data_IF_852156773154
#
_entry.id   IF_852156773154
#
_cell.length_a   1.000
_cell.length_b   1.000
_cell.length_c   1.000
_cell.angle_alpha   90.00
_cell.angle_beta   90.00
_cell.angle_gamma   90.00
#
_symmetry.space_group_name_H-M   'P 1'
#
loop_
_entity.id
_entity.type
_entity.pdbx_description
1 polymer ?
#
# COMPACT_ATOMS: atom_id res chain seq x y z
N UNK A 1 -14.18 -77.06 -16.84
CA UNK A 1 -14.45 -75.46 -16.76
C UNK A 1 -14.31 -74.99 -15.84
N UNK A 2 -13.69 -74.83 -15.10
CA UNK A 2 -13.45 -74.00 -13.87
C UNK A 2 -12.60 -73.28 -13.02
N UNK A 3 -11.63 -73.15 -13.95
CA UNK A 3 -10.48 -72.40 -13.48
C UNK A 3 -10.20 -70.79 -14.47
N UNK A 4 -11.21 -70.24 -14.86
CA UNK A 4 -10.58 -68.91 -16.09
C UNK A 4 -11.58 -68.14 -15.70
N UNK A 5 -12.74 -68.45 -14.25
CA UNK A 5 -13.32 -67.41 -13.92
C UNK A 5 -13.40 -66.32 -12.64
N UNK A 6 -11.94 -67.52 -11.84
CA UNK A 6 -11.39 -66.18 -10.81
C UNK A 6 -10.68 -65.53 -11.23
N UNK A 7 -9.81 -65.73 -12.08
CA UNK A 7 -8.66 -64.91 -12.86
C UNK A 7 -8.81 -63.36 -13.11
N UNK A 8 -9.99 -63.61 -14.11
CA UNK A 8 -10.85 -62.02 -14.40
C UNK A 8 -11.76 -61.51 -13.21
N UNK A 9 -11.80 -62.17 -12.11
CA UNK A 9 -12.63 -61.44 -10.65
C UNK A 9 -11.47 -60.61 -10.46
N UNK A 10 -10.66 -61.50 -10.19
CA UNK A 10 -9.11 -60.52 -8.94
C UNK A 10 -8.87 -59.62 -9.98
N UNK A 11 -8.63 -59.84 -11.46
CA UNK A 11 -8.02 -58.32 -12.15
C UNK A 11 -8.79 -57.30 -12.33
N UNK A 12 -10.41 -57.59 -12.27
CA UNK A 12 -11.42 -56.29 -12.47
C UNK A 12 -11.26 -55.75 -10.91
N UNK A 13 -11.15 -56.38 -9.56
CA UNK A 13 -11.26 -56.17 -8.44
C UNK A 13 -9.75 -55.14 -7.69
N UNK A 14 -8.35 -55.32 -8.74
CA UNK A 14 -7.74 -54.69 -9.07
C UNK A 14 -7.58 -53.06 -9.57
N UNK A 15 -8.07 -53.61 -10.81
CA UNK A 15 -8.63 -52.31 -11.56
C UNK A 15 -9.55 -50.99 -11.04
N UNK A 16 -10.21 -51.71 -10.18
CA UNK A 16 -11.46 -50.70 -9.13
C UNK A 16 -10.85 -50.08 -8.16
N UNK A 17 -9.67 -51.26 -7.34
CA UNK A 17 -8.70 -50.44 -6.47
C UNK A 17 -7.82 -49.48 -6.89
N UNK A 18 -7.47 -49.65 -8.13
CA UNK A 18 -6.67 -48.00 -8.38
C UNK A 18 -7.35 -46.89 -8.51
N UNK A 19 -8.69 -47.30 -9.18
CA UNK A 19 -9.36 -45.79 -9.45
C UNK A 19 -9.83 -45.30 -8.58
N UNK A 20 -10.11 -46.00 -7.45
CA UNK A 20 -10.63 -45.24 -5.69
C UNK A 20 -9.19 -44.45 -5.22
N UNK A 21 -8.04 -45.26 -5.23
CA UNK A 21 -6.67 -44.46 -5.10
C UNK A 21 -5.99 -43.23 -5.74
N UNK A 22 -6.34 -42.95 -7.29
CA UNK A 22 -6.27 -41.86 -7.68
C UNK A 22 -7.12 -40.44 -7.96
N UNK A 23 -7.98 -40.85 -7.47
CA UNK A 23 -8.30 -39.31 -6.58
C UNK A 23 -8.23 -38.34 -5.32
N UNK A 24 -7.12 -38.75 -4.94
CA UNK A 24 -6.51 -38.05 -3.65
C UNK A 24 -5.67 -37.06 -4.47
N UNK A 25 -5.76 -36.11 -4.25
CA UNK A 25 -5.70 -34.84 -3.98
C UNK A 25 -4.80 -34.10 -5.28
N UNK A 26 -5.16 -33.37 -6.58
CA UNK A 26 -4.93 -32.30 -6.62
C UNK A 26 -5.97 -31.18 -6.15
N UNK A 27 -5.80 -31.37 -4.87
CA UNK A 27 -6.06 -30.06 -3.95
C UNK A 27 -5.03 -29.18 -4.34
N UNK A 28 -5.62 -28.51 -5.89
CA UNK A 28 -4.33 -26.97 -6.50
C UNK A 28 -4.63 -26.09 -4.96
N UNK A 29 -3.85 -26.28 -4.08
CA UNK A 29 -3.54 -24.62 -3.66
C UNK A 29 -4.09 -23.84 -4.42
N UNK A 30 -5.01 -24.06 -4.67
CA UNK A 30 -5.50 -22.32 -5.07
C UNK A 30 -5.19 -21.29 -4.89
N UNK A 31 -4.00 -20.12 -5.02
CA UNK A 31 -3.56 -19.22 -4.32
C UNK A 31 -4.99 -18.41 -4.80
N UNK A 32 -4.96 -18.01 -3.25
CA UNK A 32 -6.27 -17.08 -3.37
C UNK A 32 -6.00 -16.15 -4.12
N UNK A 33 -6.90 -15.78 -4.89
CA UNK A 33 -6.68 -14.14 -5.82
C UNK A 33 -7.89 -13.59 -5.17
N UNK A 34 -6.93 -11.90 -5.16
CA UNK A 34 -7.76 -10.67 -4.77
C UNK A 34 -8.78 -10.64 -6.70
N UNK A 35 -9.67 -11.35 -7.15
CA UNK A 35 -10.00 -11.67 -8.37
C UNK A 35 -9.09 -11.85 -9.23
N UNK A 36 -8.72 -10.87 -10.16
CA UNK A 36 -7.72 -11.06 -11.46
C UNK A 36 -6.59 -11.10 -10.69
N UNK A 37 -6.42 -10.42 -9.68
CA UNK A 37 -4.83 -9.97 -9.05
C UNK A 37 -4.41 -10.82 -7.72
N UNK A 38 -3.20 -11.21 -7.74
CA UNK A 38 -2.86 -11.70 -6.63
C UNK A 38 -3.20 -10.72 -5.07
N UNK A 39 -3.04 -11.35 -4.03
CA UNK A 39 -3.29 -10.41 -3.19
C UNK A 39 -2.18 -9.35 -2.69
N UNK A 40 -0.77 -10.13 -2.85
CA UNK A 40 0.16 -9.23 -2.95
C UNK A 40 0.14 -7.80 -3.58
N UNK A 41 -0.58 -8.16 -4.76
CA UNK A 41 -0.47 -7.46 -5.83
C UNK A 41 -1.56 -6.19 -5.60
N UNK A 42 -2.92 -6.56 -4.88
CA UNK A 42 -4.25 -5.63 -3.96
C UNK A 42 -3.38 -5.02 -3.26
N UNK A 43 -3.22 -5.86 -2.27
CA UNK A 43 -1.87 -4.86 -1.02
C UNK A 43 -1.03 -3.87 -1.60
N UNK A 44 -0.28 -4.20 -2.50
CA UNK A 44 0.55 -3.35 -2.73
C UNK A 44 -0.34 -1.74 -4.06
N UNK A 45 -1.49 -1.96 -4.43
CA UNK A 45 -2.41 -1.43 -5.03
C UNK A 45 -3.07 -0.44 -4.29
N UNK A 46 -4.21 -1.23 -3.72
CA UNK A 46 -4.89 -0.18 -2.36
C UNK A 46 -3.45 0.39 -1.59
N UNK A 47 -2.42 0.10 -0.83
CA UNK A 47 -1.56 0.32 -0.40
C UNK A 47 -0.73 1.99 -1.17
N UNK A 48 -0.90 1.87 -1.86
CA UNK A 48 -0.47 3.24 -3.23
C UNK A 48 -1.20 4.07 -3.50
N UNK A 49 -2.81 3.65 -2.67
CA UNK A 49 -3.52 4.76 -2.72
C UNK A 49 -3.26 6.09 -2.00
N UNK A 50 -3.22 5.66 -0.66
CA UNK A 50 -2.45 6.62 0.73
C UNK A 50 -1.18 7.10 0.04
N UNK A 51 -0.44 6.94 -0.56
CA UNK A 51 0.93 7.29 -1.20
C UNK A 51 0.22 8.74 -2.13
N UNK A 52 -0.70 8.17 -3.06
CA UNK A 52 -1.25 9.46 -4.46
C UNK A 52 -2.10 10.23 -3.85
N UNK A 53 -2.77 9.97 -2.37
CA UNK A 53 -3.64 11.19 -1.44
C UNK A 53 -2.44 12.40 -1.26
N UNK A 54 -1.46 11.55 -0.33
CA UNK A 54 -0.63 12.74 -0.15
C UNK A 54 -0.47 12.98 -1.27
N UNK A 55 0.95 12.40 -2.05
CA UNK A 55 1.07 13.63 -3.13
C UNK A 55 0.45 14.46 -4.10
N UNK A 56 -1.32 14.21 -3.95
CA UNK A 56 -1.10 15.37 -4.19
C UNK A 56 -1.45 16.78 -3.78
N UNK A 57 -1.75 16.19 -2.67
CA UNK A 57 -2.24 17.21 -1.47
C UNK A 57 -0.76 18.30 -1.40
N UNK A 58 0.25 17.53 -1.39
CA UNK A 58 1.68 17.94 -1.24
C UNK A 58 1.65 18.83 -2.31
N UNK A 59 1.38 18.27 -3.66
CA UNK A 59 1.72 18.80 -5.00
C UNK A 59 0.99 20.65 -4.86
N UNK A 60 -0.32 20.10 -4.88
CA UNK A 60 -1.06 21.44 -4.00
C UNK A 60 -0.44 22.90 -3.34
N UNK A 61 -0.22 22.02 -2.42
CA UNK A 61 0.18 23.15 -1.11
C UNK A 61 1.41 23.95 -1.62
N UNK A 62 1.98 22.64 -2.21
CA UNK A 62 3.73 23.32 -3.29
C UNK A 62 2.85 24.78 -4.48
N UNK A 63 2.43 23.92 -5.18
CA UNK A 63 1.72 24.87 -6.21
C UNK A 63 1.27 26.21 -5.47
N UNK A 64 0.69 26.40 -4.80
CA UNK A 64 0.15 28.01 -4.17
C UNK A 64 1.45 28.26 -4.08
N UNK A 65 2.65 28.61 -4.15
CA UNK A 65 3.66 29.18 -4.12
C UNK A 65 4.51 29.12 -5.04
N UNK A 66 4.13 28.34 -6.51
CA UNK A 66 5.12 27.88 -7.04
C UNK A 66 4.21 27.29 -8.47
N UNK A 67 3.52 28.47 -8.99
CA UNK A 67 1.97 28.03 -9.82
C UNK A 67 2.57 28.00 -11.35
N UNK A 68 4.04 28.21 -11.58
CA UNK A 68 4.55 28.02 -12.85
C UNK A 68 5.28 26.33 -12.75
N UNK A 69 5.27 25.85 -11.94
CA UNK A 69 6.35 24.51 -11.91
C UNK A 69 5.20 23.51 -12.27
N UNK A 70 6.06 23.06 -13.93
CA UNK A 70 5.15 22.00 -14.80
C UNK A 70 5.13 20.81 -14.03
N UNK A 71 6.64 20.51 -13.30
CA UNK A 71 7.01 19.18 -13.30
C UNK A 71 5.50 18.89 -11.35
N UNK A 72 5.61 19.50 -10.70
CA UNK A 72 4.32 19.59 -10.40
C UNK A 72 3.10 19.20 -10.00
N UNK A 73 2.56 19.92 -11.43
CA UNK A 73 1.03 19.88 -12.09
C UNK A 73 0.70 18.81 -12.85
N UNK A 74 2.07 18.58 -13.16
CA UNK A 74 2.01 16.77 -13.63
C UNK A 74 1.82 15.44 -12.75
N UNK A 75 2.33 15.71 -11.79
CA UNK A 75 2.87 14.62 -10.46
C UNK A 75 1.37 15.15 -10.00
N UNK A 76 0.53 16.42 -10.01
CA UNK A 76 -0.68 16.40 -9.24
C UNK A 76 -2.02 15.82 -10.43
N UNK A 77 -1.55 15.39 -11.99
CA UNK A 77 -2.72 15.52 -13.03
C UNK A 77 -2.02 13.81 -13.03
N UNK A 78 -1.17 13.20 -12.87
CA UNK A 78 -0.84 12.07 -12.65
C UNK A 78 -1.53 11.41 -11.56
N UNK A 79 -1.17 11.49 -10.86
CA UNK A 79 -2.01 11.23 -9.86
C UNK A 79 -3.22 10.99 -9.15
N UNK A 80 -3.77 12.20 -9.40
CA UNK A 80 -5.46 11.89 -10.06
C UNK A 80 -5.86 11.31 -10.69
N UNK A 81 -5.30 10.55 -11.67
CA UNK A 81 -5.70 10.11 -13.38
C UNK A 81 -5.05 8.42 -12.13
N UNK A 82 -3.78 8.16 -11.68
CA UNK A 82 -3.48 6.83 -11.25
C UNK A 82 -4.63 6.24 -9.98
N UNK A 83 -4.77 7.49 -8.89
CA UNK A 83 -5.64 6.88 -8.22
C UNK A 83 -7.20 6.59 -8.13
N UNK A 84 -7.72 7.50 -9.11
CA UNK A 84 -9.04 6.68 -9.82
C UNK A 84 -9.36 5.24 -10.83
N UNK A 85 -8.09 5.13 -11.24
CA UNK A 85 -8.01 4.09 -11.91
C UNK A 85 -7.61 2.99 -11.38
N UNK A 86 -6.64 3.09 -9.72
CA UNK A 86 -6.87 1.80 -8.73
C UNK A 86 -7.62 1.77 -8.39
N UNK A 87 -8.28 2.38 -7.70
CA UNK A 87 -9.74 2.75 -7.02
C UNK A 87 -10.60 1.82 -7.39
N UNK A 88 -10.81 2.28 -8.69
CA UNK A 88 -11.66 1.32 -9.87
C UNK A 88 -10.94 -0.43 -10.00
N UNK A 89 -9.76 -0.33 -10.36
CA UNK A 89 -9.33 -1.78 -9.81
C UNK A 89 -9.61 -3.14 -8.98
N UNK A 90 -9.21 -1.95 -7.51
CA UNK A 90 -9.70 -2.51 -6.44
C UNK A 90 -10.89 -2.96 -6.09
N UNK A 91 -11.88 -1.91 -6.70
CA UNK A 91 -13.60 -1.98 -6.27
C UNK A 91 -13.76 -3.41 -7.53
N UNK A 92 -13.53 -3.23 -8.40
CA UNK A 92 -13.95 -4.42 -9.68
C UNK A 92 -13.45 -5.77 -8.94
N UNK A 93 -12.46 -5.95 -8.36
CA UNK A 93 -11.78 -7.31 -7.98
C UNK A 93 -12.07 -8.11 -6.42
N UNK A 94 -12.31 -6.66 -5.88
CA UNK A 94 -13.24 -7.10 -4.61
C UNK A 94 -14.15 -8.03 -4.46
N UNK A 95 -13.89 -9.53 -4.06
CA UNK A 95 -15.34 -10.44 -4.11
C UNK A 95 -16.05 -9.66 -2.13
N UNK A 96 -15.44 -9.26 -1.55
CA UNK A 96 -16.25 -8.95 0.23
C UNK A 96 -16.84 -7.98 0.20
N UNK A 97 -18.32 -7.85 0.49
CA UNK A 97 -18.90 -6.65 0.67
C UNK A 97 -18.49 -5.70 2.01
N UNK A 98 -17.53 -5.97 2.63
CA UNK A 98 -16.50 -5.04 3.65
C UNK A 98 -15.77 -4.34 3.31
N UNK A 99 -14.87 -4.57 1.78
CA UNK A 99 -14.22 -3.78 1.08
C UNK A 99 -14.65 -3.34 0.35
N UNK A 100 -15.58 -3.37 -0.29
CA UNK A 100 -16.49 -2.54 -1.09
C UNK A 100 -17.25 -1.52 -0.67
N UNK A 101 -17.63 -1.80 0.90
CA UNK A 101 -18.00 -0.67 1.91
C UNK A 101 -16.90 0.53 2.15
N UNK A 102 -15.58 0.07 1.99
CA UNK A 102 -14.87 0.56 2.61
C UNK A 102 -13.95 1.64 1.60
N UNK A 103 -14.68 0.97 0.26
CA UNK A 103 -14.11 1.81 -0.45
C UNK A 103 -14.93 2.29 -0.91
N UNK A 104 -16.29 2.34 -1.33
CA UNK A 104 -17.49 3.57 -0.96
C UNK A 104 -17.14 4.58 -0.04
N UNK A 105 -16.53 4.75 0.97
CA UNK A 105 -16.37 6.15 1.88
C UNK A 105 -15.07 6.36 1.27
N UNK A 106 -14.20 5.73 0.83
CA UNK A 106 -13.19 6.40 -0.24
C UNK A 106 -13.66 7.64 -1.04
N UNK A 107 -14.69 6.59 -1.89
CA UNK A 107 -15.52 8.03 -3.19
C UNK A 107 -16.19 8.65 -2.92
N UNK A 108 -17.05 8.54 -1.57
CA UNK A 108 -17.60 9.47 -0.84
C UNK A 108 -16.37 11.11 -0.51
N UNK A 109 -15.11 10.33 0.32
CA UNK A 109 -14.23 11.65 0.54
C UNK A 109 -13.51 12.32 -0.67
N UNK A 110 -13.17 11.10 -1.58
CA UNK A 110 -12.49 11.42 -2.91
C UNK A 110 -13.18 12.85 -3.78
N UNK A 111 -14.87 12.53 -3.90
CA UNK A 111 -15.30 13.62 -4.54
C UNK A 111 -15.22 14.93 -4.51
N UNK A 112 -15.16 15.43 -2.91
CA UNK A 112 -14.93 16.97 -2.30
C UNK A 112 -13.70 16.75 -2.60
N UNK A 113 -12.44 16.44 -2.11
CA UNK A 113 -10.94 15.87 -2.72
C UNK A 113 -10.67 16.36 -3.75
N UNK A 114 -11.21 15.58 -4.56
CA UNK A 114 -11.22 15.57 -6.53
C UNK A 114 -11.24 17.49 -6.64
N UNK A 115 -12.99 17.61 -6.26
CA UNK A 115 -13.16 19.38 -6.23
C UNK A 115 -12.26 20.27 -6.21
N UNK A 116 -11.67 20.63 -4.94
CA UNK A 116 -10.45 20.98 -4.52
C UNK A 116 -9.26 20.65 -5.56
N UNK A 117 -8.71 20.10 -5.70
CA UNK A 117 -7.88 19.37 -6.26
C UNK A 117 -7.71 19.93 -8.03
N UNK A 118 -8.46 20.21 -8.06
CA UNK A 118 -9.37 21.01 -9.57
C UNK A 118 -9.08 22.26 -10.12
N UNK A 119 -9.18 23.03 -8.56
CA UNK A 119 -8.82 24.19 -8.92
C UNK A 119 -7.28 24.94 -9.02
N UNK A 120 -7.61 26.51 -9.15
CA UNK A 120 -6.05 26.68 -9.40
C UNK A 120 -5.76 27.11 -8.37
N UNK A 121 -4.58 26.58 -7.33
CA UNK A 121 -4.09 26.63 -6.28
C UNK A 121 -4.25 27.53 -5.66
N UNK A 122 -4.70 27.59 -4.57
CA UNK A 122 -4.49 28.98 -3.69
C UNK A 122 -4.61 28.72 -1.96
N UNK A 123 -4.56 29.49 -1.29
CA UNK A 123 -4.72 29.16 -0.13
C UNK A 123 -5.63 28.70 0.94
N UNK A 124 -7.05 29.29 0.65
CA UNK A 124 -8.23 28.49 1.38
C UNK A 124 -8.51 27.22 0.38
N UNK A 125 -8.21 26.77 -0.73
CA UNK A 125 -8.21 25.55 -0.64
C UNK A 125 -7.14 24.20 -0.22
N UNK A 126 -6.10 25.20 -0.17
CA UNK A 126 -4.79 24.21 0.30
C UNK A 126 -4.93 24.53 2.25
N UNK A 127 -5.82 25.00 3.03
CA UNK A 127 -6.65 24.43 4.05
C UNK A 127 -7.12 23.51 4.57
N UNK A 128 -8.33 23.42 3.33
CA UNK A 128 -9.27 22.52 3.02
C UNK A 128 -8.96 21.23 2.86
N UNK A 129 -7.73 20.92 2.27
CA UNK A 129 -7.06 20.09 1.35
C UNK A 129 -6.73 19.54 2.86
N UNK A 130 -5.38 20.02 3.93
CA UNK A 130 -5.21 19.70 5.06
C UNK A 130 -5.63 19.09 5.35
N UNK A 131 -6.85 19.47 5.73
CA UNK A 131 -7.81 19.10 6.54
C UNK A 131 -8.10 17.88 6.30
N UNK A 132 -9.24 17.63 5.12
CA UNK A 132 -9.81 16.92 4.47
C UNK A 132 -8.82 15.58 4.08
N UNK A 133 -7.52 15.60 4.14
CA UNK A 133 -6.07 14.96 3.68
C UNK A 133 -6.20 13.83 4.50
N UNK A 134 -6.36 14.16 5.65
CA UNK A 134 -6.33 12.89 7.24
C UNK A 134 -7.61 11.88 6.95
N UNK A 135 -8.41 12.59 6.95
CA UNK A 135 -9.52 11.48 6.57
C UNK A 135 -9.55 10.99 5.19
N UNK A 136 -8.69 11.63 4.26
CA UNK A 136 -8.84 10.25 2.84
C UNK A 136 -7.74 9.35 2.97
N UNK A 137 -6.76 9.63 3.83
CA UNK A 137 -5.52 8.71 4.08
C UNK A 137 -6.18 7.59 5.14
N UNK A 138 -6.88 8.06 6.15
CA UNK A 138 -7.51 6.99 6.97
C UNK A 138 -8.41 6.28 6.44
N UNK A 139 -9.63 6.61 5.45
CA UNK A 139 -10.13 5.81 4.37
C UNK A 139 -9.77 4.54 3.51
N UNK A 140 -8.66 5.45 3.01
CA UNK A 140 -7.64 4.40 2.11
C UNK A 140 -6.46 3.75 2.91
N UNK A 141 -6.31 3.93 4.25
CA UNK A 141 -6.02 3.05 4.69
C UNK A 141 -6.69 1.66 5.33
N UNK A 142 -7.59 1.79 5.46
CA UNK A 142 -9.30 0.68 6.09
C UNK A 142 -9.22 0.15 5.00
N UNK A 143 -9.13 0.48 3.71
CA UNK A 143 -9.26 -0.83 2.07
C UNK A 143 -7.83 -1.13 2.17
N UNK A 144 -6.62 -0.91 2.07
CA UNK A 144 -5.68 -2.00 2.11
C UNK A 144 -5.91 -3.10 3.28
N UNK A 145 -6.30 -2.33 4.46
CA UNK A 145 -6.79 -3.50 6.03
C UNK A 145 -7.74 -4.48 5.29
N UNK A 146 -8.50 -4.09 4.69
CA UNK A 146 -9.71 -5.02 4.49
C UNK A 146 -9.43 -5.77 3.69
N UNK A 147 -8.41 -5.71 2.37
CA UNK A 147 -7.84 -6.08 1.37
C UNK A 147 -6.70 -7.44 2.23
N UNK A 148 -5.75 -7.34 2.79
CA UNK A 148 -5.19 -7.88 3.90
C UNK A 148 -6.38 -8.86 5.27
N UNK A 149 -7.12 -8.22 5.06
CA UNK A 149 -8.14 -9.22 6.14
C UNK A 149 -8.95 -10.40 5.16
N UNK A 150 -9.52 -10.22 3.25
CA UNK A 150 -9.75 -11.19 2.99
C UNK A 150 -8.49 -11.79 1.89
N UNK A 151 -7.30 -11.45 2.33
CA UNK A 151 -6.51 -12.47 1.50
C UNK A 151 -6.83 -14.07 3.26
N UNK A 152 -7.57 -13.53 4.19
CA UNK A 152 -7.27 -14.60 5.23
C UNK A 152 -8.27 -15.43 4.72
N UNK A 153 -9.39 -15.27 3.72
CA UNK A 153 -10.26 -15.66 3.65
C UNK A 153 -11.78 -15.92 4.59
N UNK A 154 -11.59 -14.99 5.60
CA UNK A 154 -12.17 -14.81 6.54
C UNK A 154 -13.55 -13.95 6.21
N UNK A 155 -14.77 -15.02 6.40
CA UNK A 155 -16.04 -13.74 6.38
C UNK A 155 -15.44 -13.24 7.29
N UNK A 156 -16.04 -11.87 7.81
CA UNK A 156 -16.32 -11.48 9.37
C UNK A 156 -17.22 -11.84 10.42
N UNK A 157 -17.88 -12.66 10.03
CA UNK A 157 -18.87 -13.17 10.96
C UNK A 157 -18.26 -14.17 12.03
N UNK A 158 -16.72 -14.84 11.51
CA UNK A 158 -16.36 -15.95 12.28
C UNK A 158 -14.77 -15.41 12.54
N UNK A 159 -14.55 -14.56 13.71
CA UNK A 159 -13.01 -14.00 14.32
C UNK A 159 -13.14 -15.58 14.92
N UNK A 160 -13.43 -16.65 14.79
CA UNK A 160 -13.09 -17.53 15.86
C UNK A 160 -12.37 -18.67 15.09
N UNK A 161 -12.00 -18.68 13.99
CA UNK A 161 -11.22 -20.00 13.06
C UNK A 161 -9.81 -19.64 12.72
N UNK A 162 -9.20 -19.63 14.17
CA UNK A 162 -7.50 -19.37 13.30
C UNK A 162 -7.34 -20.59 13.89
N UNK A 163 -7.32 -21.93 13.48
CA UNK A 163 -6.44 -22.90 13.26
C UNK A 163 -5.47 -22.79 12.36
N UNK A 164 -4.05 -22.15 13.08
CA UNK A 164 -3.15 -21.77 12.45
C UNK A 164 -2.27 -23.09 11.50
N UNK A 165 -2.12 -23.34 10.16
CA UNK A 165 -1.55 -24.32 9.56
C UNK A 165 -0.25 -23.62 9.13
N UNK A 166 0.24 -22.94 9.93
CA UNK A 166 1.73 -22.23 9.58
C UNK A 166 1.98 -21.94 8.27
N UNK A 167 1.76 -22.16 7.32
CA UNK A 167 1.81 -21.86 5.91
C UNK A 167 1.00 -20.46 5.37
N UNK A 168 -0.15 -19.87 6.44
CA UNK A 168 -0.91 -19.11 6.18
C UNK A 168 -0.18 -17.89 6.93
N UNK A 169 0.64 -17.78 8.02
CA UNK A 169 0.82 -16.79 8.76
C UNK A 169 2.28 -16.69 8.37
N UNK A 170 3.01 -16.99 7.61
CA UNK A 170 4.32 -16.76 6.30
C UNK A 170 3.75 -15.93 5.30
N UNK A 171 2.27 -15.86 4.73
CA UNK A 171 1.48 -15.08 3.60
C UNK A 171 1.39 -13.90 4.16
N UNK A 172 0.94 -14.20 5.25
CA UNK A 172 0.30 -12.75 6.19
C UNK A 172 1.34 -11.77 6.57
N UNK A 173 2.54 -12.71 7.14
CA UNK A 173 3.14 -11.78 7.36
C UNK A 173 4.17 -11.04 6.55
N UNK A 174 4.23 -11.72 5.09
CA UNK A 174 4.96 -11.03 3.56
C UNK A 174 3.71 -10.07 3.41
N UNK A 175 2.64 -9.98 3.35
CA UNK A 175 1.74 -8.87 3.41
C UNK A 175 1.30 -7.67 4.29
N UNK A 176 2.19 -8.10 5.41
CA UNK A 176 2.45 -6.93 6.16
C UNK A 176 3.99 -6.12 6.02
N UNK A 177 4.65 -6.84 5.63
CA UNK A 177 5.82 -6.63 5.15
C UNK A 177 5.68 -5.29 3.63
N UNK A 178 5.08 -6.21 2.71
CA UNK A 178 4.52 -5.32 1.15
C UNK A 178 3.90 -4.00 2.41
N UNK A 179 3.04 -4.07 2.97
CA UNK A 179 1.97 -3.34 3.64
C UNK A 179 2.94 -1.90 4.62
N UNK A 180 3.94 -2.55 4.86
CA UNK A 180 4.56 -1.84 6.13
C UNK A 180 5.92 -0.98 4.83
N UNK A 181 6.42 -1.46 3.78
CA UNK A 181 6.70 -0.87 2.92
C UNK A 181 6.36 0.02 1.80
N UNK A 182 4.67 0.00 1.77
CA UNK A 182 4.31 0.48 1.26
C UNK A 182 3.91 1.97 1.96
N UNK A 183 3.83 1.61 3.14
CA UNK A 183 3.66 2.84 4.49
C UNK A 183 4.52 3.90 4.03
N UNK A 184 6.47 3.41 4.04
CA UNK A 184 6.99 4.45 3.75
C UNK A 184 6.97 5.42 2.17
N UNK A 185 6.49 4.76 1.25
CA UNK A 185 5.90 5.85 0.27
C UNK A 185 5.28 6.76 0.52
N UNK A 186 4.28 6.90 1.12
CA UNK A 186 3.39 7.27 1.25
C UNK A 186 3.85 8.64 3.06
N UNK A 187 4.87 7.85 3.51
CA UNK A 187 5.20 9.07 5.07
C UNK A 187 6.25 9.95 4.00
N UNK A 188 6.59 9.43 3.18
CA UNK A 188 7.84 10.39 2.10
C UNK A 188 6.92 11.69 1.39
N UNK A 189 5.78 11.26 1.01
CA UNK A 189 4.66 12.40 0.81
C UNK A 189 4.53 13.07 2.39
N UNK A 190 4.02 12.48 2.87
CA UNK A 190 3.38 13.28 3.81
C UNK A 190 4.37 14.37 4.59
N UNK A 191 5.78 13.87 4.63
CA UNK A 191 6.83 15.00 4.62
C UNK A 191 6.64 16.42 4.69
N UNK A 192 7.06 16.01 3.21
CA UNK A 192 7.20 17.61 2.37
C UNK A 192 5.38 18.29 2.85
N UNK A 193 4.60 17.59 2.63
CA UNK A 193 3.22 18.07 2.67
C UNK A 193 3.21 18.85 4.01
N UNK A 194 3.43 18.50 5.46
CA UNK A 194 3.42 18.99 6.75
C UNK A 194 4.77 19.93 6.47
N UNK A 195 6.00 19.83 5.83
CA UNK A 195 7.00 20.88 5.46
C UNK A 195 6.09 22.05 5.09
N UNK A 196 5.50 21.76 3.80
CA UNK A 196 4.17 22.54 3.15
C UNK A 196 3.45 23.86 4.58
N UNK A 197 2.99 22.69 4.89
CA UNK A 197 1.43 22.92 6.15
C UNK A 197 1.95 24.24 6.81
N UNK A 198 3.50 23.94 7.01
CA UNK A 198 4.12 24.87 8.63
C UNK A 198 4.53 26.21 8.09
N UNK A 199 4.08 25.97 6.91
CA UNK A 199 4.80 27.56 6.26
C UNK A 199 3.44 29.11 7.09
N UNK A 200 4.19 29.83 7.30
CA UNK A 200 3.41 30.45 8.12
C UNK A 200 1.77 31.33 7.49
N UNK A 201 1.38 31.12 6.13
CA UNK A 201 0.18 31.04 5.69
C UNK A 201 -0.56 30.08 6.20
N UNK A 202 -0.07 28.74 5.92
CA UNK A 202 -0.47 27.46 5.70
C UNK A 202 -0.81 26.94 7.13
N UNK A 203 0.14 27.65 8.30
CA UNK A 203 0.53 26.85 9.60
C UNK A 203 -1.03 26.44 10.90
N UNK A 204 -1.51 25.58 10.28
CA UNK A 204 -2.55 25.63 11.53
C UNK A 204 -1.45 24.66 12.92
N UNK A 205 -2.89 24.71 14.20
CA UNK A 205 -1.99 24.12 15.57
C UNK A 205 -1.69 23.37 15.69
N UNK A 206 -1.62 22.39 14.78
CA UNK A 206 -0.94 20.95 15.10
C UNK A 206 0.23 20.40 13.79
N UNK A 207 0.57 21.27 12.59
CA UNK A 207 1.05 21.13 11.40
C UNK A 207 2.20 20.61 11.94
N UNK A 208 2.91 21.48 13.19
CA UNK A 208 4.26 21.34 13.36
C UNK A 208 4.39 19.59 14.27
N UNK A 209 3.82 19.65 14.98
CA UNK A 209 3.31 18.28 15.53
C UNK A 209 3.15 16.84 14.59
N UNK A 210 2.89 17.36 13.27
CA UNK A 210 2.33 16.50 12.57
C UNK A 210 3.59 15.80 11.21
N UNK A 211 4.22 16.90 11.55
CA UNK A 211 5.90 17.10 10.84
C UNK A 211 6.29 16.11 11.63
N UNK A 212 6.56 16.48 12.88
CA UNK A 212 7.49 15.76 13.91
C UNK A 212 7.48 13.98 13.77
N UNK A 213 5.86 13.71 14.44
CA UNK A 213 5.18 12.67 13.91
C UNK A 213 5.54 11.63 12.66
N UNK A 214 5.20 12.19 11.82
CA UNK A 214 5.36 11.60 10.28
C UNK A 214 7.47 11.34 10.33
N UNK A 215 8.15 12.39 10.44
CA UNK A 215 9.72 12.00 10.98
C UNK A 215 9.96 11.02 11.76
N UNK A 216 9.47 10.97 12.79
CA UNK A 216 9.62 9.59 14.30
C UNK A 216 9.22 8.37 13.26
N UNK A 217 7.96 8.17 13.06
CA UNK A 217 7.30 7.14 11.88
C UNK A 217 8.01 6.28 10.69
N UNK A 218 8.30 7.51 10.26
CA UNK A 218 9.51 7.43 8.68
C UNK A 218 10.59 6.65 9.80
N UNK A 219 11.51 6.74 10.42
CA UNK A 219 12.56 6.77 10.91
C UNK A 219 12.33 5.44 11.33
N UNK A 220 11.44 4.80 12.38
CA UNK A 220 10.93 3.70 12.95
C UNK A 220 10.85 2.83 12.28
N UNK A 221 10.08 2.91 11.01
CA UNK A 221 9.79 2.24 9.96
C UNK A 221 10.37 1.25 9.09
N UNK A 222 11.95 2.12 8.88
CA UNK A 222 13.00 1.83 8.17
C UNK A 222 13.88 0.50 9.22
N UNK A 223 14.10 0.80 10.27
CA UNK A 223 14.46 -0.23 11.45
C UNK A 223 14.18 -2.11 11.06
N UNK A 224 12.54 -1.74 11.46
CA UNK A 224 11.63 -3.21 10.77
C UNK A 224 11.65 -3.54 9.44
N UNK A 225 11.68 -2.73 8.23
CA UNK A 225 12.15 -3.45 6.82
C UNK A 225 13.53 -4.39 7.21
N UNK A 226 14.51 -3.70 7.59
CA UNK A 226 15.98 -3.52 7.43
C UNK A 226 16.09 -5.71 8.04
N UNK A 227 15.54 -5.68 8.85
CA UNK A 227 15.46 -7.14 10.01
C UNK A 227 14.71 -8.02 9.16
N UNK A 228 14.02 -7.75 8.16
CA UNK A 228 12.69 -8.65 8.00
C UNK A 228 13.04 -10.17 7.20
N UNK A 229 12.85 -11.13 7.70
CA UNK A 229 12.84 -12.63 6.80
C UNK A 229 12.60 -12.57 5.78
N UNK A 230 12.17 -11.95 4.88
CA UNK A 230 11.48 -11.87 3.22
C UNK A 230 12.51 -11.12 2.98
N UNK A 231 13.52 -10.34 3.34
CA UNK A 231 14.51 -9.98 2.55
C UNK A 231 15.93 -11.06 1.70
N UNK A 232 16.04 -10.34 0.96
CA UNK A 232 16.88 -11.08 0.04
C UNK A 232 18.33 -9.92 -0.38
N UNK A 233 19.38 -10.18 -1.64
CA UNK A 233 19.84 -9.27 -1.48
C UNK A 233 19.65 -7.86 -2.38
N UNK A 234 18.66 -8.00 -3.79
CA UNK A 234 17.82 -7.44 -4.32
C UNK A 234 17.01 -5.95 -3.09
N UNK A 235 16.10 -6.92 -2.47
CA UNK A 235 15.95 -5.87 -1.20
C UNK A 235 17.06 -4.93 -0.64
N UNK A 236 17.98 -6.21 0.03
CA UNK A 236 18.90 -5.36 1.04
C UNK A 236 19.21 -3.93 0.16
N UNK A 237 19.84 -4.23 -0.93
CA UNK A 237 20.54 -3.06 -2.45
C UNK A 237 19.51 -2.01 -2.42
N UNK A 238 18.21 -2.17 -2.53
CA UNK A 238 16.76 -1.31 -2.35
C UNK A 238 16.51 -0.68 -1.27
N UNK A 239 17.11 -1.11 0.06
CA UNK A 239 16.74 -0.64 1.44
C UNK A 239 18.14 0.16 1.66
N UNK A 240 19.45 -0.16 1.25
CA UNK A 240 20.45 0.52 1.41
C UNK A 240 20.67 1.91 0.79
N UNK A 241 19.81 2.37 -0.64
CA UNK A 241 19.27 3.57 -0.83
C UNK A 241 18.55 4.23 -0.59
N UNK A 242 17.53 3.21 -0.03
CA UNK A 242 16.52 4.12 0.72
C UNK A 242 16.98 4.98 2.06
N UNK A 243 17.45 3.95 2.88
CA UNK A 243 18.63 4.15 3.81
C UNK A 243 19.05 5.55 3.56
N UNK A 244 19.95 5.81 2.60
CA UNK A 244 21.05 6.84 2.20
C UNK A 244 20.46 8.02 1.68
N UNK A 245 19.04 7.77 1.03
CA UNK A 245 18.59 8.72 1.07
C UNK A 245 17.54 9.50 2.23
N UNK A 246 17.26 8.54 3.43
CA UNK A 246 16.75 8.77 4.43
C UNK A 246 17.85 9.44 5.24
N UNK A 247 18.61 9.06 5.71
CA UNK A 247 20.04 9.79 6.77
C UNK A 247 20.47 11.11 6.07
N UNK A 248 20.25 11.57 4.17
CA UNK A 248 20.26 12.85 4.11
C UNK A 248 19.23 13.62 4.92
N UNK A 249 18.05 13.60 4.99
CA UNK A 249 17.28 14.06 5.58
C UNK A 249 17.57 14.00 7.14
N UNK A 250 17.33 12.60 8.00
CA UNK A 250 17.62 12.43 9.49
C UNK A 250 18.58 13.72 9.28
N UNK A 251 20.06 13.67 8.88
CA UNK A 251 20.66 14.43 9.62
C UNK A 251 20.70 16.05 9.57
N UNK A 252 19.57 15.90 8.73
CA UNK A 252 19.39 17.74 8.42
C UNK A 252 18.19 17.75 9.15
N UNK A 253 18.08 17.02 10.48
CA UNK A 253 16.55 17.34 11.11
C UNK A 253 16.03 18.90 11.65
N UNK A 254 16.71 19.55 12.19
CA UNK A 254 16.79 21.10 12.80
C UNK A 254 16.50 21.48 10.98
N UNK A 255 17.40 21.71 10.35
CA UNK A 255 16.60 22.29 8.87
C UNK A 255 15.25 21.58 8.47
N UNK A 256 14.89 20.44 8.20
CA UNK A 256 13.40 20.41 8.35
C UNK A 256 12.49 20.96 9.10
N UNK A 257 12.86 21.31 10.30
CA UNK A 257 12.55 21.47 11.55
C UNK A 257 11.88 22.91 11.61
N UNK A 258 12.61 23.91 11.09
CA UNK A 258 12.64 24.98 10.98
C UNK A 258 12.72 26.03 9.13
N UNK A 259 11.95 24.84 9.10
CA UNK A 259 12.07 25.55 7.25
C UNK A 259 13.15 25.98 6.35
N UNK A 260 14.05 24.94 6.40
CA UNK A 260 16.07 25.22 6.37
C UNK A 260 15.98 24.88 4.75
N UNK A 261 14.93 24.02 4.30
CA UNK A 261 15.32 23.54 3.31
C UNK A 261 14.26 24.61 2.14
N UNK A 262 14.83 24.38 0.82
CA UNK A 262 13.75 25.26 -0.24
C UNK A 262 12.76 24.37 -1.22
N UNK A 263 11.76 24.81 -1.20
CA UNK A 263 10.46 24.51 -1.29
C UNK A 263 10.59 23.45 -2.58
N UNK A 264 11.47 23.56 -3.34
CA UNK A 264 11.48 22.56 -4.41
C UNK A 264 12.70 21.58 -4.36
N UNK A 265 13.66 22.11 -3.45
CA UNK A 265 14.48 20.81 -2.80
C UNK A 265 13.40 19.49 -2.00
N UNK A 266 13.07 19.83 -1.02
CA UNK A 266 11.37 19.38 -0.22
C UNK A 266 11.11 18.24 -0.82
N UNK A 267 10.14 19.43 -2.65
CA UNK A 267 9.74 18.52 -3.16
C UNK A 267 10.57 17.41 -4.02
N UNK A 268 11.70 17.73 -4.02
CA UNK A 268 12.55 16.66 -4.83
C UNK A 268 13.19 15.49 -3.86
N UNK A 269 13.60 15.68 -2.68
CA UNK A 269 13.26 14.98 -1.28
C UNK A 269 12.26 13.85 -1.51
N UNK A 270 11.53 14.28 -1.55
CA UNK A 270 10.11 13.44 -1.33
C UNK A 270 9.73 12.17 -2.73
N UNK A 271 9.81 12.99 -3.42
CA UNK A 271 9.61 12.18 -4.50
C UNK A 271 10.82 11.07 -4.70
N UNK A 272 12.08 11.59 -3.79
CA UNK A 272 13.28 10.43 -4.47
C UNK A 272 12.95 9.39 -3.31
N UNK A 273 12.64 9.66 -1.58
CA UNK A 273 12.20 9.04 -1.38
C UNK A 273 11.32 7.75 -1.52
N UNK A 274 10.10 8.52 -1.89
CA UNK A 274 9.11 7.80 -2.67
C UNK A 274 9.40 6.52 -3.16
N UNK A 275 10.13 7.19 -4.41
CA UNK A 275 10.65 6.41 -5.64
C UNK A 275 11.91 5.10 -4.92
N UNK A 276 12.27 5.51 -3.94
CA UNK A 276 13.58 4.49 -3.13
C UNK A 276 12.37 3.29 -2.69
N UNK A 277 11.86 3.60 -1.90
CA UNK A 277 10.33 3.24 -1.18
C UNK A 277 9.37 2.67 -2.25
N UNK A 278 9.07 2.40 -3.25
CA UNK A 278 8.69 2.47 -3.90
C UNK A 278 9.01 0.86 -4.67
N UNK A 279 10.31 0.87 -4.86
CA UNK A 279 11.27 -0.02 -5.88
C UNK A 279 11.25 -1.26 -4.44
N UNK A 280 11.59 -0.89 -3.15
CA UNK A 280 11.18 -2.07 -2.02
C UNK A 280 10.23 -2.75 -2.15
N UNK A 281 9.30 -1.65 -2.08
CA UNK A 281 7.32 -2.62 -2.13
C UNK A 281 7.17 -3.61 -3.28
N UNK A 282 7.49 -3.19 -4.59
CA UNK A 282 7.57 -4.02 -5.71
C UNK A 282 8.31 -5.20 -5.80
N UNK A 283 9.67 -5.18 -4.90
CA UNK A 283 10.19 -6.44 -4.52
C UNK A 283 9.74 -7.50 -3.63
N UNK A 284 9.47 -6.69 -2.58
CA UNK A 284 8.28 -7.24 -1.77
C UNK A 284 7.28 -7.72 -2.04
N UNK A 285 6.33 -7.61 -3.37
CA UNK A 285 5.03 -7.85 -3.90
C UNK A 285 5.75 -9.51 -4.85
N UNK A 286 6.78 -9.70 -5.18
CA UNK A 286 7.47 -10.87 -6.15
C UNK A 286 7.88 -11.63 -5.30
N UNK A 287 8.17 -11.57 -4.09
CA UNK A 287 8.68 -12.74 -2.90
C UNK A 287 7.73 -13.82 -3.22
N UNK A 288 8.21 -14.95 -3.16
CA UNK A 288 7.28 -16.18 -3.61
C UNK A 288 7.51 -16.88 -1.75
N UNK A 289 6.33 -17.32 -1.54
CA UNK A 289 6.43 -18.45 -0.37
C UNK A 289 5.90 -20.20 -0.65
#
# INVERSE_FOLDING_TARGET
>A
MKKNLTLKSTILLFLIGIIVFGTNTICAQQSMKYGMLTFNKAVNISGKQRMLSQKMAKSYLYLVENPSDTKAKRDLLTSKIIFEKQNGIINQNSGYKVTKDRIAKVDVIWAEFKKLIETTPNYDNAKKIIELNTDLLKATNDVVSAVIVESKGANQSDANLLEDDGAGESDLELKKMINMAGRQRMLSQRLALYYYANQTTLKTKNSEQMLNNVFNELDGAITMLLISNFNNSQIDDKLGVAMSKWEQVKNNKDKLMNQGFKPAEMYKISNELTKAFNAVTGLYEKVKI
#
